data_IF_834092203844
#
_entry.id   IF_834092203844
#
_cell.length_a   1.000
_cell.length_b   1.000
_cell.length_c   1.000
_cell.angle_alpha   90.00
_cell.angle_beta   90.00
_cell.angle_gamma   90.00
#
_symmetry.space_group_name_H-M   'P 1'
#
loop_
_entity.id
_entity.type
_entity.pdbx_description
1 polymer ?
#
# COMPACT_ATOMS: atom_id res chain seq x y z
N UNK A 1 -9.39 -3.69 -7.02
CA UNK A 1 -8.42 -2.98 -6.94
C UNK A 1 -8.61 -1.44 -6.34
N UNK A 2 -9.17 -0.15 -7.05
CA UNK A 2 -9.44 1.13 -7.13
C UNK A 2 -10.66 0.97 -6.23
N UNK A 3 -11.87 0.37 -6.34
CA UNK A 3 -13.30 -0.16 -5.24
C UNK A 3 -12.56 -0.96 -4.33
N UNK A 4 -11.71 -1.19 -4.03
CA UNK A 4 -11.61 -2.23 -3.12
C UNK A 4 -10.21 -1.78 -2.13
N UNK A 5 -10.10 -0.64 -2.37
CA UNK A 5 -9.51 0.48 -1.36
C UNK A 5 -7.95 0.02 -1.48
N UNK A 6 -7.81 -0.60 -2.35
CA UNK A 6 -6.36 -1.65 -2.41
C UNK A 6 -4.98 -0.09 -3.13
N UNK A 7 -6.03 0.58 -3.89
CA UNK A 7 -4.90 1.57 -4.74
C UNK A 7 -3.94 2.78 -3.77
N UNK A 8 -2.61 2.41 -3.85
CA UNK A 8 -1.55 3.23 -3.32
C UNK A 8 -1.45 4.67 -3.59
N UNK A 9 -2.13 4.90 -5.02
CA UNK A 9 -1.88 6.65 -5.58
C UNK A 9 -0.49 6.50 -6.56
N UNK A 10 -0.01 5.07 -6.99
CA UNK A 10 1.05 5.24 -7.90
C UNK A 10 1.24 5.87 -8.88
N UNK A 11 0.12 6.00 -9.88
CA UNK A 11 0.68 6.71 -10.73
C UNK A 11 0.56 5.54 -12.17
N UNK A 12 0.35 4.53 -12.13
CA UNK A 12 1.09 3.71 -13.24
C UNK A 12 -0.06 3.47 -14.34
N UNK A 13 -1.28 3.86 -13.68
CA UNK A 13 -2.32 3.61 -14.52
C UNK A 13 -2.53 4.84 -15.39
N UNK A 14 -2.22 5.89 -14.91
CA UNK A 14 -2.19 7.23 -15.92
C UNK A 14 -0.24 7.09 -17.11
N UNK A 15 0.45 6.35 -16.49
CA UNK A 15 1.33 6.12 -17.29
C UNK A 15 0.94 5.27 -18.30
N UNK A 16 0.23 3.88 -18.21
CA UNK A 16 -0.09 3.14 -19.32
C UNK A 16 -0.84 3.87 -20.02
N UNK A 17 -2.27 5.02 -19.77
CA UNK A 17 -3.37 4.73 -20.61
C UNK A 17 -2.84 6.65 -21.02
N UNK A 18 -1.54 6.45 -21.24
CA UNK A 18 -0.83 7.65 -22.13
C UNK A 18 -1.51 9.15 -21.93
N UNK A 19 -1.78 9.06 -20.20
CA UNK A 19 -2.56 10.33 -19.12
C UNK A 19 -3.98 10.22 -19.96
N UNK A 20 -4.79 9.45 -20.63
CA UNK A 20 -6.04 9.42 -21.06
C UNK A 20 -7.43 8.91 -19.35
N UNK A 21 -6.57 8.45 -18.72
CA UNK A 21 -6.98 8.32 -17.47
C UNK A 21 -6.00 9.01 -15.72
N UNK A 22 -6.51 10.21 -15.99
CA UNK A 22 -5.97 11.16 -14.76
C UNK A 22 -5.69 10.44 -13.72
N UNK A 23 -4.57 10.47 -12.63
CA UNK A 23 -4.69 10.74 -11.41
C UNK A 23 -5.08 11.63 -10.48
N UNK A 24 -6.24 11.90 -10.09
CA UNK A 24 -6.90 13.19 -9.32
C UNK A 24 -7.02 13.11 -7.99
N UNK A 25 -6.78 13.90 -7.11
CA UNK A 25 -7.02 13.99 -5.88
C UNK A 25 -8.87 13.75 -5.55
N UNK A 26 -8.81 12.94 -4.16
CA UNK A 26 -10.51 12.27 -4.23
C UNK A 26 -10.10 13.21 -3.18
N UNK A 27 -11.73 13.18 -2.47
CA UNK A 27 -12.51 13.69 -1.41
C UNK A 27 -11.93 12.81 -0.38
N UNK A 28 -11.57 11.66 -0.21
CA UNK A 28 -10.89 11.00 0.77
C UNK A 28 -9.38 11.24 1.10
N UNK A 29 -8.44 12.39 0.57
CA UNK A 29 -7.41 12.39 0.27
C UNK A 29 -6.17 11.96 0.26
N UNK A 30 -6.58 11.23 -1.14
CA UNK A 30 -5.36 10.35 -1.75
C UNK A 30 -5.99 10.30 -3.74
N UNK A 31 -4.59 10.26 -4.25
CA UNK A 31 -5.08 10.16 -5.61
C UNK A 31 -5.62 8.96 -6.33
N UNK A 32 -6.25 9.19 -6.60
CA UNK A 32 -6.95 7.69 -7.75
C UNK A 32 -7.31 7.97 -9.31
N UNK A 33 -6.89 6.91 -10.02
CA UNK A 33 -7.07 7.08 -11.56
C UNK A 33 -8.94 7.79 -11.65
N UNK A 34 -9.11 8.49 -12.45
CA UNK A 34 -10.22 9.05 -12.75
C UNK A 34 -10.76 9.13 -14.51
N UNK A 35 -11.24 8.57 -14.85
CA UNK A 35 -12.73 7.74 -14.38
C UNK A 35 -12.02 6.40 -14.36
N UNK A 36 -12.28 5.98 -12.94
CA UNK A 36 -11.80 4.09 -12.86
C UNK A 36 -11.96 3.36 -13.86
N UNK A 37 -12.88 3.23 -14.58
CA UNK A 37 -13.02 2.16 -15.44
C UNK A 37 -12.94 3.01 -16.68
N UNK A 38 -11.95 3.97 -17.19
CA UNK A 38 -11.59 4.37 -18.33
C UNK A 38 -10.76 3.37 -18.94
N UNK A 39 -10.38 1.81 -18.54
CA UNK A 39 -9.25 1.03 -19.46
C UNK A 39 -9.96 0.55 -20.31
N UNK A 40 -9.23 0.07 -21.38
CA UNK A 40 -9.29 -0.87 -22.35
C UNK A 40 -9.22 -2.12 -21.44
N UNK A 41 -9.17 -3.37 -22.20
CA UNK A 41 -9.00 -4.77 -21.88
C UNK A 41 -7.64 -5.16 -21.59
N UNK A 42 -6.88 -4.54 -22.39
CA UNK A 42 -5.49 -4.83 -22.46
C UNK A 42 -4.49 -4.15 -21.63
N UNK A 43 -5.29 -2.94 -21.71
CA UNK A 43 -4.40 -1.76 -20.09
C UNK A 43 -4.87 -2.20 -19.32
N UNK A 44 -6.02 -2.81 -18.95
CA UNK A 44 -6.54 -3.84 -17.72
C UNK A 44 -5.55 -5.06 -16.92
N UNK A 45 -5.44 -5.68 -18.53
CA UNK A 45 -4.43 -6.85 -18.23
C UNK A 45 -2.79 -6.45 -17.55
N UNK A 46 -2.83 -5.28 -18.36
CA UNK A 46 -1.10 -5.02 -18.54
C UNK A 46 -1.22 -4.53 -16.97
N UNK A 47 -2.40 -3.89 -16.32
CA UNK A 47 -2.34 -2.63 -14.90
C UNK A 47 -1.90 -4.24 -13.87
N UNK A 48 -3.36 -5.16 -14.21
CA UNK A 48 -3.17 -6.34 -13.18
C UNK A 48 -1.79 -7.25 -12.97
N UNK A 49 -1.25 -7.10 -14.04
CA UNK A 49 0.16 -7.94 -13.96
C UNK A 49 1.36 -6.79 -13.26
N UNK A 50 1.01 -5.64 -13.54
CA UNK A 50 2.19 -4.53 -13.26
C UNK A 50 1.73 -3.56 -11.37
N UNK A 51 0.32 -3.67 -10.92
CA UNK A 51 0.07 -2.42 -10.26
C UNK A 51 0.31 -3.36 -8.39
N UNK A 52 1.16 -2.18 -8.11
CA UNK A 52 1.87 -2.49 -6.51
C UNK A 52 0.57 -3.12 -5.63
N UNK A 53 -0.69 -2.34 -6.03
CA UNK A 53 -1.88 -2.77 -4.91
C UNK A 53 -2.31 -4.25 -5.46
N UNK A 54 -1.90 -4.89 -6.49
CA UNK A 54 -2.12 -5.97 -6.57
C UNK A 54 -1.12 -7.24 -7.08
N UNK A 55 -0.07 -7.17 -7.69
CA UNK A 55 0.95 -7.68 -7.13
C UNK A 55 2.27 -7.01 -6.24
N UNK A 56 2.35 -7.35 -5.05
CA UNK A 56 3.24 -7.19 -4.11
C UNK A 56 3.57 -8.59 -3.87
N UNK A 57 5.15 -8.47 -4.25
CA UNK A 57 6.00 -9.68 -4.04
C UNK A 57 7.63 -8.48 -4.19
N UNK A 58 8.16 -9.25 -3.32
CA UNK A 58 9.56 -8.38 -2.83
C UNK A 58 10.63 -8.73 -4.39
N UNK A 59 11.48 -7.96 -4.37
CA UNK A 59 12.77 -8.49 -5.24
C UNK A 59 13.56 -9.10 -4.82
N UNK A 60 13.90 -10.16 -5.43
CA UNK A 60 14.72 -11.38 -4.70
C UNK A 60 15.97 -11.42 -5.03
N UNK A 61 16.45 -10.91 -4.23
CA UNK A 61 18.35 -10.73 -5.12
C UNK A 61 18.68 -11.85 -4.52
N UNK A 62 19.14 -13.06 -5.35
CA UNK A 62 19.70 -14.49 -5.13
C UNK A 62 21.37 -14.33 -4.22
N UNK A 63 20.89 -13.88 -2.75
CA UNK A 63 22.11 -13.87 -1.25
C UNK A 63 21.81 -15.10 -0.87
N UNK A 64 22.77 -15.03 0.14
CA UNK A 64 22.69 -16.11 1.55
C UNK A 64 21.95 -15.90 2.48
N UNK A 65 20.90 -14.74 2.07
CA UNK A 65 19.95 -14.33 3.42
C UNK A 65 18.79 -15.62 3.70
N UNK A 66 17.95 -14.89 4.73
CA UNK A 66 16.83 -16.46 5.24
C UNK A 66 15.82 -16.13 4.01
N UNK A 67 15.54 -17.41 4.13
CA UNK A 67 13.89 -17.72 3.09
C UNK A 67 13.36 -16.44 2.53
N UNK A 68 13.05 -15.70 1.86
CA UNK A 68 12.33 -14.54 1.77
C UNK A 68 11.11 -14.47 1.99
N UNK A 69 10.08 -13.98 2.86
CA UNK A 69 8.35 -13.88 2.70
C UNK A 69 7.73 -13.27 1.35
N UNK A 70 7.16 -14.23 1.15
CA UNK A 70 6.36 -13.54 -0.33
C UNK A 70 5.90 -12.54 -0.84
N UNK A 71 5.53 -11.76 0.38
CA UNK A 71 5.51 -10.20 0.18
C UNK A 71 6.74 -9.30 0.94
N UNK A 72 7.21 -9.35 1.73
CA UNK A 72 7.69 -8.97 2.28
C UNK A 72 9.72 -9.20 2.32
N UNK A 73 9.55 -9.89 1.33
CA UNK A 73 11.22 -10.19 0.73
C UNK A 73 11.98 -10.79 2.48
N UNK A 74 13.24 -10.86 2.47
CA UNK A 74 13.68 -11.43 3.68
C UNK A 74 14.10 -10.25 4.84
N UNK A 75 14.20 -10.79 5.99
CA UNK A 75 13.96 -9.91 7.02
C UNK A 75 14.52 -10.62 8.41
N UNK A 76 15.08 -10.21 8.88
CA UNK A 76 15.68 -10.97 10.14
C UNK A 76 14.21 -11.15 11.25
N UNK A 77 13.33 -10.62 11.71
CA UNK A 77 12.38 -10.55 12.92
C UNK A 77 11.23 -10.02 12.48
N UNK A 78 10.33 -10.34 12.50
CA UNK A 78 9.11 -9.60 12.61
C UNK A 78 8.30 -9.73 13.95
N UNK A 79 7.20 -9.06 14.53
CA UNK A 79 7.26 -8.51 15.90
C UNK A 79 5.60 -7.89 15.53
N UNK A 80 4.72 -8.56 16.11
CA UNK A 80 3.46 -7.84 16.95
C UNK A 80 3.40 -7.33 17.80
N UNK A 81 3.29 -5.57 17.58
CA UNK A 81 2.75 -4.39 18.71
C UNK A 81 1.75 -3.46 18.74
N UNK A 82 1.32 -3.34 19.98
CA UNK A 82 0.52 -2.31 20.12
C UNK A 82 0.64 -1.89 21.51
N UNK A 83 0.09 -0.54 21.60
CA UNK A 83 -0.47 0.87 22.69
C UNK A 83 -0.51 -0.06 23.77
N UNK A 84 0.59 -0.19 24.88
CA UNK A 84 0.05 -0.50 26.31
C UNK A 84 -1.75 -0.17 26.85
N UNK A 85 -1.60 1.29 26.37
CA UNK A 85 -2.57 2.10 26.96
C UNK A 85 -4.25 1.31 25.82
N UNK A 86 -5.10 0.62 26.98
CA UNK A 86 -6.22 0.20 26.04
C UNK A 86 -7.09 1.37 25.47
N UNK A 87 -6.92 2.09 26.26
CA UNK A 87 -7.89 3.46 25.26
C UNK A 87 -7.01 3.74 24.10
N UNK A 88 -5.95 3.79 23.58
CA UNK A 88 -5.18 3.88 22.79
C UNK A 88 -4.93 2.90 21.63
N UNK A 89 -5.36 1.63 22.33
CA UNK A 89 -5.04 0.50 21.53
C UNK A 89 -6.28 0.58 20.65
N UNK A 90 -7.25 0.26 21.01
CA UNK A 90 -8.51 0.12 20.47
C UNK A 90 -9.24 1.11 19.77
N UNK A 91 -8.61 2.22 19.78
CA UNK A 91 -9.58 3.68 19.27
C UNK A 91 -8.45 4.13 18.00
N UNK A 92 -7.41 3.85 18.37
CA UNK A 92 -6.13 4.58 17.12
C UNK A 92 -5.78 3.90 16.12
N UNK A 93 -5.45 4.05 15.36
CA UNK A 93 -4.65 3.10 13.56
C UNK A 93 -3.86 2.11 14.15
N UNK A 94 -3.82 0.96 13.44
CA UNK A 94 -2.40 0.44 13.94
C UNK A 94 -2.17 -0.37 15.30
N UNK A 95 -3.38 -0.56 16.12
CA UNK A 95 -2.99 -0.83 17.57
C UNK A 95 -2.45 0.31 17.99
N UNK A 96 -2.51 1.39 17.63
CA UNK A 96 -1.73 2.36 18.11
C UNK A 96 -0.26 3.03 18.06
N UNK A 97 0.37 2.44 17.96
CA UNK A 97 1.85 2.21 17.93
C UNK A 97 2.28 3.71 17.87
N UNK A 98 1.70 4.06 16.67
CA UNK A 98 2.78 5.45 16.52
C UNK A 98 1.77 6.65 17.69
N UNK A 99 0.71 6.49 18.16
CA UNK A 99 0.05 7.27 18.82
C UNK A 99 0.55 7.32 20.39
N UNK A 100 0.83 6.17 20.43
CA UNK A 100 1.52 5.87 22.04
C UNK A 100 3.44 6.52 22.23
N UNK A 101 4.15 5.91 20.65
CA UNK A 101 5.27 6.48 20.75
C UNK A 101 5.06 7.96 20.16
N UNK A 102 4.56 8.87 19.73
CA UNK A 102 3.87 10.55 19.74
C UNK A 102 3.87 10.98 20.98
N UNK A 103 2.92 10.32 21.94
CA UNK A 103 2.51 10.80 22.97
C UNK A 103 3.75 10.84 24.18
N UNK A 104 5.38 9.56 24.02
CA UNK A 104 6.15 9.55 24.81
C UNK A 104 7.32 10.12 24.32
N UNK A 105 7.36 10.72 23.22
CA UNK A 105 8.37 11.74 22.47
C UNK A 105 7.70 13.68 23.09
N UNK A 106 6.89 13.87 23.44
CA UNK A 106 6.18 14.82 23.93
C UNK A 106 6.41 15.51 25.07
N UNK A 107 6.88 14.04 26.03
CA UNK A 107 6.54 14.72 27.38
C UNK A 107 8.53 13.93 27.78
#
# INVERSE_FOLDING_TARGET
MVTSGLCIGCGLCEAVTGGRVRMTMTPLGGLRPTPADGFSPDEETQLLAACPGVVCEPRVDPGDGPAPDPVWGSYTTMRYAWAGDPGIRFRAATGGVLTALGLHLLT
#
